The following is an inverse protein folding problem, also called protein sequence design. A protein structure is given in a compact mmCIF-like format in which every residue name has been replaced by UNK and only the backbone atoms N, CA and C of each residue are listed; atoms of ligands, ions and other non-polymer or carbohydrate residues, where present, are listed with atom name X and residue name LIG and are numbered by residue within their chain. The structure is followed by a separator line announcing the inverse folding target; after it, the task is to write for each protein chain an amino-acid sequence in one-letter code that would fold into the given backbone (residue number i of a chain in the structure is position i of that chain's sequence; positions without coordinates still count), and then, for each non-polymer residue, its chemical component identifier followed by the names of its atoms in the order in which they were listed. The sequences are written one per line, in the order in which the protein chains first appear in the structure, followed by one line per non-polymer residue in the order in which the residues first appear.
data_IF_687754909353
#
_entry.id   IF_687754909353
#
_cell.length_a   1.000
_cell.length_b   1.000
_cell.length_c   1.000
_cell.angle_alpha   90.00
_cell.angle_beta   90.00
_cell.angle_gamma   90.00
#
_symmetry.space_group_name_H-M   'P 1'
#
loop_
_entity.id
_entity.type
_entity.pdbx_description
1 polymer ?
#
# COMPACT_ATOMS: atom_id res chain seq x y z
N UNK A 1 -3.16 -5.60 2.08
CA UNK A 1 -2.28 -5.80 3.35
C UNK A 1 -0.69 -5.75 3.17
N UNK A 2 0.20 -4.97 3.45
CA UNK A 2 1.26 -5.34 3.69
C UNK A 2 1.65 -6.67 3.97
N UNK A 3 3.23 -7.18 3.30
CA UNK A 3 3.79 -8.28 3.71
C UNK A 3 4.94 -8.60 4.00
N UNK A 4 5.64 -7.49 4.73
CA UNK A 4 6.62 -6.65 5.26
C UNK A 4 6.90 -5.31 5.71
N UNK A 5 7.71 -5.60 6.65
CA UNK A 5 7.90 -3.80 7.88
C UNK A 5 8.34 -2.69 6.02
N UNK A 6 7.98 -2.18 5.63
CA UNK A 6 8.27 -0.63 5.16
C UNK A 6 9.02 0.18 5.89
N UNK A 7 8.10 0.66 6.66
CA UNK A 7 8.94 2.02 7.36
C UNK A 7 8.25 1.86 8.55
N UNK A 8 9.19 1.88 9.85
CA UNK A 8 8.21 1.22 11.63
C UNK A 8 7.95 2.80 11.85
N UNK A 9 8.86 3.56 11.51
CA UNK A 9 8.56 5.01 11.81
C UNK A 9 7.20 5.85 11.88
N UNK A 10 6.63 5.52 10.23
CA UNK A 10 5.33 5.50 9.95
C UNK A 10 4.08 4.87 9.95
N UNK A 11 4.47 3.49 10.80
CA UNK A 11 3.94 2.64 11.15
C UNK A 11 3.39 1.58 9.60
N UNK A 12 3.73 1.96 8.74
CA UNK A 12 4.47 1.10 8.04
C UNK A 12 4.47 -1.00 8.14
N UNK A 13 4.10 -1.09 8.74
CA UNK A 13 4.45 -2.93 9.37
C UNK A 13 3.80 -4.04 8.83
N UNK A 14 3.79 -5.03 8.97
CA UNK A 14 3.63 -6.32 8.39
C UNK A 14 2.07 -6.63 8.44
N UNK A 15 1.35 -6.57 7.50
CA UNK A 15 -0.31 -6.78 7.75
C UNK A 15 -1.07 -5.04 8.09
N UNK A 16 -0.37 -4.15 7.92
CA UNK A 16 -1.03 -2.94 7.74
C UNK A 16 -2.03 -2.75 6.36
N UNK A 17 -3.15 -2.45 6.63
CA UNK A 17 -4.03 -2.81 5.39
C UNK A 17 -4.41 -0.72 4.96
N UNK A 18 -4.86 -0.86 3.97
CA UNK A 18 -4.67 0.65 2.96
C UNK A 18 -5.25 0.38 1.89
N UNK A 19 -6.19 1.81 1.34
CA UNK A 19 -6.64 1.66 -0.10
C UNK A 19 -5.18 2.10 -1.21
N UNK A 20 -5.54 1.66 -2.23
CA UNK A 20 -4.74 1.96 -3.46
C UNK A 20 -5.64 2.90 -4.18
N UNK A 21 -4.75 4.01 -3.92
CA UNK A 21 -5.39 5.47 -4.32
C UNK A 21 -4.57 5.49 -6.10
N UNK A 22 -3.41 5.13 -6.40
CA UNK A 22 -3.07 5.66 -7.72
C UNK A 22 -2.36 4.11 -7.82
N UNK A 23 -1.87 3.81 -9.00
CA UNK A 23 -1.09 2.76 -9.68
C UNK A 23 -0.40 3.50 -10.78
N UNK A 24 0.73 4.25 -10.75
CA UNK A 24 1.82 4.09 -11.49
C UNK A 24 2.62 2.77 -12.40
N UNK A 25 3.94 2.90 -13.48
CA UNK A 25 4.55 2.00 -13.64
C UNK A 25 5.60 1.53 -13.05
N UNK A 26 5.82 2.48 -12.13
CA UNK A 26 6.99 2.29 -11.34
C UNK A 26 6.95 2.68 -9.73
N UNK A 27 5.74 2.98 -9.36
CA UNK A 27 5.02 3.31 -7.95
C UNK A 27 3.79 3.01 -7.82
N UNK A 28 3.49 3.28 -6.99
CA UNK A 28 2.05 2.78 -6.21
C UNK A 28 1.95 3.81 -5.20
N UNK A 29 0.56 4.35 -4.98
CA UNK A 29 0.13 5.59 -4.05
C UNK A 29 -0.69 4.68 -2.68
N UNK A 30 -0.42 4.37 -1.62
CA UNK A 30 -1.41 3.82 -0.92
C UNK A 30 -1.77 4.35 0.32
N UNK A 31 -3.19 4.84 0.55
CA UNK A 31 -3.82 5.55 1.65
C UNK A 31 -3.69 4.26 2.65
N UNK A 32 -3.16 4.72 4.08
CA UNK A 32 -3.29 3.68 5.05
C UNK A 32 -4.21 3.95 6.00
N UNK A 33 -5.07 3.12 6.71
CA UNK A 33 -6.30 3.45 7.86
C UNK A 33 -5.20 4.16 8.66
N UNK A 34 -4.37 3.85 8.89
CA UNK A 34 -3.29 4.15 10.22
C UNK A 34 -2.66 5.73 10.22
N UNK A 35 -2.14 5.80 8.96
CA UNK A 35 -1.58 7.18 8.54
C UNK A 35 -2.15 8.25 7.32
N UNK A 36 -2.56 9.21 7.49
CA UNK A 36 -3.15 10.65 7.22
C UNK A 36 -2.97 10.60 5.95
N UNK A 37 -1.41 10.73 5.58
CA UNK A 37 -0.85 11.33 4.23
C UNK A 37 -0.65 9.89 3.63
N UNK A 38 -1.18 9.38 2.12
CA UNK A 38 -0.57 8.89 1.58
C UNK A 38 0.78 8.16 1.18
N UNK A 39 1.38 7.27 1.08
CA UNK A 39 2.42 7.10 1.21
C UNK A 39 2.59 6.34 -0.36
N UNK A 40 3.76 6.32 -0.80
CA UNK A 40 4.45 5.88 -2.31
C UNK A 40 5.19 4.84 -1.92
N UNK A 41 4.97 3.55 -2.74
CA UNK A 41 5.86 2.27 -2.45
C UNK A 41 5.83 2.27 -3.74
N UNK A 42 7.63 2.27 -3.77
CA UNK A 42 8.10 1.59 -5.57
C UNK A 42 7.62 0.32 -5.63
N UNK A 43 7.22 0.01 -7.07
CA UNK A 43 6.51 -1.22 -7.47
C UNK A 43 7.56 -2.25 -7.85
N UNK A 44 8.69 -2.42 -6.21
CA UNK A 44 9.42 -3.99 -6.74
C UNK A 44 8.94 -5.16 -6.91
N UNK A 45 9.97 -5.72 -7.73
CA UNK A 45 9.47 -6.69 -8.59
C UNK A 45 8.77 -8.16 -8.18
N UNK A 46 8.36 -7.89 -6.81
CA UNK A 46 7.14 -8.82 -6.24
C UNK A 46 5.66 -8.48 -6.75
N UNK A 47 5.19 -9.70 -6.83
CA UNK A 47 4.00 -9.91 -7.07
C UNK A 47 3.11 -8.97 -6.49
N UNK A 48 2.51 -7.84 -6.52
CA UNK A 48 1.29 -7.57 -5.29
C UNK A 48 0.37 -7.55 -5.56
N UNK A 49 -0.92 -8.63 -4.66
CA UNK A 49 -1.73 -8.68 -5.29
C UNK A 49 -2.79 -7.59 -4.89
N UNK A 50 -3.24 -6.91 -5.87
CA UNK A 50 -4.47 -5.72 -5.59
C UNK A 50 -5.96 -6.52 -6.02
N UNK A 51 -6.65 -6.54 -4.88
CA UNK A 51 -7.63 -6.82 -4.53
C UNK A 51 -8.92 -5.49 -5.19
N UNK A 52 -9.85 -5.48 -6.43
CA UNK A 52 -10.69 -4.58 -6.02
C UNK A 52 -12.18 -4.83 -5.22
N UNK A 53 -12.08 -4.03 -4.36
CA UNK A 53 -13.54 -4.11 -3.75
C UNK A 53 -14.41 -3.54 -4.94
N UNK A 54 -15.06 -4.31 -5.62
CA UNK A 54 -16.66 -3.47 -6.55
C UNK A 54 -18.05 -3.53 -5.65
N UNK A 55 -18.46 -2.73 -5.14
CA UNK A 55 -19.82 -2.62 -4.58
C UNK A 55 -20.14 -2.32 -5.83
N UNK A 56 -21.62 -3.64 -5.97
CA UNK A 56 -22.45 -3.74 -7.16
C UNK A 56 -23.83 -3.30 -6.13
#
# INVERSE_FOLDING_TARGET
MLRCNVNVEKGLVNGALGMVQAILETRITVNFDEITDPCEIEKVKRKFMVMKNVCV
#
